data_IF_032856031626
#
_entry.id   IF_032856031626
#
_cell.length_a   1.000
_cell.length_b   1.000
_cell.length_c   1.000
_cell.angle_alpha   90.00
_cell.angle_beta   90.00
_cell.angle_gamma   90.00
#
_symmetry.space_group_name_H-M   'P 1'
#
loop_
_entity.id
_entity.type
_entity.pdbx_description
1 polymer ?
#
# COMPACT_ATOMS: atom_id res chain seq x y z
N UNK A 1 -0.27 15.00 -1.30
CA UNK A 1 0.22 16.28 -1.89
C UNK A 1 2.01 16.05 -1.68
N UNK A 2 2.63 16.71 -2.83
CA UNK A 2 3.69 16.27 -3.58
C UNK A 2 4.60 17.34 -2.32
N UNK A 3 5.54 16.96 -1.79
CA UNK A 3 6.93 17.65 -0.27
C UNK A 3 8.58 17.16 -0.85
N UNK A 4 9.10 18.05 -0.59
CA UNK A 4 10.44 17.69 -0.37
C UNK A 4 11.21 16.90 0.79
N UNK A 5 11.78 16.06 -0.18
CA UNK A 5 12.32 15.08 1.09
C UNK A 5 13.15 15.92 2.33
N UNK A 6 14.25 16.66 1.99
CA UNK A 6 15.02 17.27 2.67
C UNK A 6 14.51 17.90 3.76
N UNK A 7 13.05 18.79 2.91
CA UNK A 7 12.67 20.18 4.38
C UNK A 7 11.51 19.48 4.67
N UNK A 8 10.32 19.02 3.48
CA UNK A 8 8.97 18.48 4.38
C UNK A 8 8.26 19.68 3.59
N UNK A 9 8.88 20.81 3.14
CA UNK A 9 8.18 21.43 2.70
C UNK A 9 7.26 21.17 1.62
N UNK A 10 5.75 22.07 1.44
CA UNK A 10 5.23 21.94 -0.09
C UNK A 10 5.62 22.55 -1.03
N UNK A 11 5.94 21.14 -2.22
CA UNK A 11 6.38 21.43 -3.05
C UNK A 11 6.06 22.09 -3.94
N UNK A 12 4.47 22.10 -4.22
CA UNK A 12 3.75 22.68 -5.22
C UNK A 12 2.25 23.39 -4.62
N UNK A 13 2.41 24.63 -4.43
CA UNK A 13 1.14 25.48 -3.73
C UNK A 13 -0.20 25.97 -4.81
N UNK A 14 -1.04 25.55 -4.53
CA UNK A 14 -2.28 26.18 -5.19
C UNK A 14 -2.60 27.50 -5.01
N UNK A 15 -2.34 28.32 -4.09
CA UNK A 15 -2.23 29.59 -4.00
C UNK A 15 -1.72 31.02 -4.97
N UNK A 16 -1.99 31.50 -5.63
CA UNK A 16 -1.53 32.14 -6.93
C UNK A 16 -0.96 33.26 -6.60
N UNK A 17 -0.55 33.81 -5.55
CA UNK A 17 0.03 35.37 -4.73
C UNK A 17 1.54 35.36 -4.31
N UNK A 18 1.96 33.85 -4.16
CA UNK A 18 3.35 33.96 -3.66
C UNK A 18 4.41 33.17 -4.48
N UNK A 19 5.53 34.02 -5.21
CA UNK A 19 6.27 33.18 -6.12
C UNK A 19 6.37 31.85 -6.01
N UNK A 20 6.78 31.33 -6.92
CA UNK A 20 6.83 30.15 -7.12
C UNK A 20 8.08 29.16 -6.19
N UNK A 21 7.67 28.62 -5.40
CA UNK A 21 8.57 28.04 -4.41
C UNK A 21 9.79 27.42 -5.06
N UNK A 22 11.01 27.93 -5.05
CA UNK A 22 12.27 27.37 -6.22
C UNK A 22 12.60 26.07 -5.27
N UNK A 23 12.53 25.18 -5.81
CA UNK A 23 12.85 24.01 -4.71
C UNK A 23 14.80 23.86 -5.22
N UNK A 24 15.39 24.06 -4.52
CA UNK A 24 16.88 24.33 -5.15
C UNK A 24 17.22 22.91 -4.98
N UNK A 25 17.04 21.75 -5.85
CA UNK A 25 17.92 20.34 -5.99
C UNK A 25 18.97 20.10 -6.07
N UNK A 26 19.79 19.78 -5.07
CA UNK A 26 21.37 19.94 -4.94
C UNK A 26 22.16 18.46 -5.52
N UNK A 27 21.41 17.81 -5.94
CA UNK A 27 21.52 16.16 -6.65
C UNK A 27 20.03 16.05 -7.76
N UNK A 28 20.28 16.20 -9.05
CA UNK A 28 19.35 15.29 -9.86
C UNK A 28 19.41 14.55 -10.21
N UNK A 29 19.07 13.37 -9.36
CA UNK A 29 19.09 12.05 -9.50
C UNK A 29 18.04 11.56 -10.75
N UNK A 30 18.57 11.07 -11.50
CA UNK A 30 17.29 9.92 -12.44
C UNK A 30 16.87 8.92 -12.06
N UNK A 31 17.69 7.98 -11.02
CA UNK A 31 17.18 6.96 -9.62
C UNK A 31 16.05 7.57 -8.91
N UNK A 32 16.50 8.41 -8.18
CA UNK A 32 15.41 8.93 -6.79
C UNK A 32 14.99 10.79 -7.02
N UNK A 33 13.72 10.63 -6.86
CA UNK A 33 12.97 11.76 -7.02
C UNK A 33 13.69 13.00 -5.35
N UNK A 34 13.67 14.03 -5.28
CA UNK A 34 13.93 14.61 -4.26
C UNK A 34 12.33 15.36 -3.89
N UNK A 35 10.87 14.87 -4.43
CA UNK A 35 9.47 14.94 -3.90
C UNK A 35 9.01 13.77 -3.45
N UNK A 36 8.42 13.83 -2.50
CA UNK A 36 7.84 12.37 -1.80
C UNK A 36 6.43 12.85 -2.17
N UNK A 37 5.16 11.82 -1.80
CA UNK A 37 3.71 12.39 -2.05
C UNK A 37 3.37 11.63 -0.78
N UNK A 38 3.20 12.16 -0.23
CA UNK A 38 2.06 12.25 1.52
C UNK A 38 0.66 12.50 1.24
N UNK A 39 -0.03 11.03 1.85
CA UNK A 39 -1.29 11.44 2.18
C UNK A 39 -1.78 11.90 3.60
N UNK A 40 -2.64 13.12 3.20
CA UNK A 40 -2.76 13.63 4.85
C UNK A 40 -3.81 13.37 5.18
N UNK A 41 -5.17 13.05 3.97
CA UNK A 41 -6.10 12.14 4.71
C UNK A 41 -7.29 12.03 3.89
N UNK A 42 -8.14 11.04 4.11
CA UNK A 42 -8.59 10.45 2.79
C UNK A 42 -10.58 10.32 3.35
N UNK A 43 -11.37 11.75 2.63
CA UNK A 43 -12.96 11.44 3.20
C UNK A 43 -13.39 10.39 2.34
N UNK A 44 -14.09 9.03 2.30
CA UNK A 44 -15.06 8.59 2.01
C UNK A 44 -16.27 9.06 1.99
N UNK A 45 -16.87 8.72 0.81
CA UNK A 45 -18.78 9.08 1.20
C UNK A 45 -19.60 8.20 0.68
N UNK A 46 -20.12 6.81 1.15
CA UNK A 46 -20.60 5.75 0.29
C UNK A 46 -22.13 5.79 0.45
N UNK A 47 -22.61 5.41 -0.81
CA UNK A 47 -24.28 5.40 -0.69
C UNK A 47 -24.38 3.62 -0.60
N UNK A 48 -25.23 3.69 0.99
CA UNK A 48 -24.79 2.54 1.42
C UNK A 48 -25.98 1.96 0.42
N UNK A 49 -27.16 2.65 -0.23
CA UNK A 49 -28.22 1.89 -0.93
C UNK A 49 -27.38 0.53 -2.65
N UNK A 50 -26.11 1.34 -2.45
CA UNK A 50 -25.87 0.52 -3.75
C UNK A 50 -24.85 -0.19 -3.28
N UNK A 51 -24.88 -0.78 -1.97
CA UNK A 51 -23.55 -1.75 -1.13
C UNK A 51 -23.86 -3.23 -1.59
N UNK A 52 -25.51 -3.37 -1.71
CA UNK A 52 -25.58 -4.77 -2.10
C UNK A 52 -25.83 -5.83 -0.09
N UNK A 53 -25.87 -4.94 0.67
CA UNK A 53 -26.11 -5.64 1.61
C UNK A 53 -24.92 -5.95 2.38
N UNK A 54 -23.54 -5.57 2.03
CA UNK A 54 -22.15 -5.61 2.64
C UNK A 54 -22.29 -5.51 4.11
N UNK A 55 -21.60 -6.25 4.56
CA UNK A 55 -21.43 -6.10 5.85
C UNK A 55 -20.34 -4.82 6.43
N UNK A 56 -20.58 -3.67 7.37
CA UNK A 56 -20.32 -2.98 7.56
C UNK A 56 -18.69 -2.89 7.62
N UNK A 57 -18.44 -3.91 8.50
CA UNK A 57 -16.76 -4.56 8.48
C UNK A 57 -16.06 -4.40 7.30
N UNK A 58 -16.66 -5.36 6.69
CA UNK A 58 -15.71 -5.73 5.32
C UNK A 58 -16.07 -5.06 4.45
N UNK A 59 -16.85 -3.55 3.98
CA UNK A 59 -17.04 -2.75 4.17
C UNK A 59 -15.54 -1.69 4.02
N UNK A 60 -15.66 -1.39 5.15
CA UNK A 60 -14.36 -0.79 6.02
C UNK A 60 -13.01 -1.09 5.46
N UNK A 61 -13.03 -2.50 5.17
CA UNK A 61 -11.76 -3.17 5.14
C UNK A 61 -11.33 -2.79 3.78
N UNK A 62 -12.96 -3.09 2.78
CA UNK A 62 -12.30 -2.44 1.31
C UNK A 62 -12.40 -1.05 1.15
N UNK A 63 -12.81 -0.22 1.77
CA UNK A 63 -12.61 0.92 1.80
C UNK A 63 -11.13 1.64 2.40
N UNK A 64 -10.96 0.92 3.15
CA UNK A 64 -9.08 0.89 3.82
C UNK A 64 -8.18 0.70 2.77
N UNK A 65 -8.55 -0.43 1.73
CA UNK A 65 -7.57 -0.85 0.46
C UNK A 65 -7.38 0.05 -0.05
N UNK A 66 -8.81 -0.03 -0.98
CA UNK A 66 -8.84 1.35 -1.77
C UNK A 66 -8.04 3.25 -1.83
N UNK A 67 -8.25 3.40 -0.16
CA UNK A 67 -8.17 4.48 0.06
C UNK A 67 -6.22 4.49 0.87
N UNK A 68 -5.71 3.41 1.99
CA UNK A 68 -4.31 3.36 1.87
C UNK A 68 -3.49 3.01 0.85
N UNK A 69 -4.19 2.33 -0.29
CA UNK A 69 -3.20 1.41 -1.28
C UNK A 69 -3.27 2.34 -2.97
N UNK A 70 -4.67 3.04 -2.67
CA UNK A 70 -4.49 3.60 -3.65
C UNK A 70 -4.79 3.39 -5.27
N UNK A 71 -5.76 1.75 -5.31
CA UNK A 71 -5.47 0.93 -6.01
C UNK A 71 -6.49 1.24 -6.96
N UNK A 72 -6.70 0.76 -8.40
CA UNK A 72 -7.92 0.71 -8.73
C UNK A 72 -8.96 -0.27 -8.60
N UNK A 73 -9.87 0.09 -8.41
CA UNK A 73 -11.01 -1.09 -8.14
C UNK A 73 -11.58 -1.68 -8.95
N UNK A 74 -11.37 -1.43 -10.14
CA UNK A 74 -11.98 -2.13 -11.09
C UNK A 74 -10.70 -3.20 -11.69
N UNK A 75 -9.74 -3.14 -10.97
CA UNK A 75 -8.59 -4.02 -11.76
C UNK A 75 -9.24 -6.01 -11.34
N UNK A 76 -9.19 -6.63 -12.26
CA UNK A 76 -9.10 -7.96 -12.03
C UNK A 76 -8.41 -8.41 -11.11
N UNK A 77 -8.85 -8.97 -9.95
CA UNK A 77 -8.13 -9.21 -8.85
C UNK A 77 -8.90 -10.83 -8.42
N UNK A 78 -9.70 -11.38 -9.25
CA UNK A 78 -10.53 -12.43 -8.83
C UNK A 78 -9.53 -13.80 -8.52
N UNK A 79 -8.35 -13.85 -9.32
CA UNK A 79 -7.05 -14.77 -9.06
C UNK A 79 -6.58 -13.99 -7.41
N UNK A 80 -6.97 -13.61 -7.01
CA UNK A 80 -6.37 -13.29 -5.56
C UNK A 80 -7.13 -13.53 -4.03
N UNK A 81 -6.38 -13.70 -2.97
CA UNK A 81 -7.74 -14.03 -2.10
C UNK A 81 -7.63 -12.24 -1.13
N UNK A 82 -8.10 -11.52 -1.95
CA UNK A 82 -8.29 -10.01 -1.12
C UNK A 82 -9.79 -9.52 -0.66
N UNK A 83 -9.94 -8.80 0.16
CA UNK A 83 -10.42 -7.94 -0.09
C UNK A 83 -11.75 -7.17 -1.07
N UNK A 84 -10.86 -6.99 -2.19
CA UNK A 84 -11.00 -6.06 -3.09
C UNK A 84 -11.98 -6.81 -3.87
N UNK A 85 -12.31 -8.21 -3.96
CA UNK A 85 -13.10 -9.06 -4.42
C UNK A 85 -14.32 -9.06 -3.60
N UNK A 86 -15.04 -7.77 -2.76
CA UNK A 86 -16.10 -7.85 -1.72
C UNK A 86 -17.77 -8.08 -2.94
N UNK A 87 -17.40 -6.91 -4.29
CA UNK A 87 -18.05 -7.07 -5.01
C UNK A 87 -18.26 -7.77 -5.63
N UNK A 88 -17.13 -8.91 -6.25
CA UNK A 88 -17.43 -9.63 -7.09
C UNK A 88 -17.83 -11.06 -6.57
N UNK A 89 -17.10 -11.21 -5.37
CA UNK A 89 -17.36 -12.89 -4.84
C UNK A 89 -17.67 -12.60 -3.24
N UNK A 90 -18.76 -11.88 -3.10
CA UNK A 90 -19.05 -11.33 -1.52
C UNK A 90 -18.98 -12.63 -0.37
N UNK A 91 -19.19 -14.28 -0.66
CA UNK A 91 -19.47 -15.31 -0.12
C UNK A 91 -18.32 -15.73 0.12
N UNK A 92 -16.99 -15.16 -0.24
CA UNK A 92 -15.95 -15.33 -0.09
C UNK A 92 -15.19 -14.46 0.51
N UNK A 93 -15.14 -13.41 0.55
CA UNK A 93 -14.93 -12.51 1.29
C UNK A 93 -15.39 -11.68 2.67
N UNK A 94 -14.94 -12.17 4.00
CA UNK A 94 -14.65 -11.96 5.05
C UNK A 94 -14.75 -10.41 6.37
N UNK A 95 -12.93 -9.81 5.79
CA UNK A 95 -12.47 -8.74 5.58
C UNK A 95 -11.09 -9.07 5.29
N UNK A 96 -9.95 -7.99 5.89
CA UNK A 96 -8.98 -7.84 5.30
C UNK A 96 -8.27 -9.22 5.54
N UNK A 97 -7.65 -10.05 4.29
CA UNK A 97 -7.35 -11.27 3.83
C UNK A 97 -5.40 -10.99 4.28
N UNK A 98 -4.83 -11.85 4.07
CA UNK A 98 -3.21 -11.84 4.79
C UNK A 98 -2.99 -11.41 3.76
N UNK A 99 -3.21 -11.71 1.63
CA UNK A 99 -2.63 -11.01 1.22
C UNK A 99 -2.84 -9.17 1.04
N UNK A 100 -3.73 -9.33 1.61
CA UNK A 100 -4.32 -7.21 1.55
C UNK A 100 -3.00 -7.29 2.86
N UNK A 101 -3.02 -7.87 3.81
CA UNK A 101 -1.62 -7.22 4.91
C UNK A 101 -0.51 -7.39 4.33
N UNK A 102 0.11 -8.35 4.05
CA UNK A 102 1.19 -8.55 3.09
C UNK A 102 1.11 -7.17 2.15
N UNK A 103 0.35 -7.08 1.18
CA UNK A 103 0.69 -6.11 0.46
C UNK A 103 0.67 -4.56 0.92
N UNK A 104 -0.10 -4.21 1.77
CA UNK A 104 -0.02 -2.88 2.39
C UNK A 104 1.25 -2.36 3.21
N UNK A 105 2.02 -3.99 4.15
CA UNK A 105 3.25 -3.95 4.69
C UNK A 105 4.32 -3.75 3.52
N UNK A 106 4.39 -4.39 2.50
CA UNK A 106 4.91 -4.06 1.18
C UNK A 106 4.96 -2.84 0.69
N UNK A 107 3.76 -2.02 0.39
CA UNK A 107 3.78 -1.05 -0.12
C UNK A 107 4.08 0.57 0.53
N UNK A 108 3.71 0.15 2.16
CA UNK A 108 4.57 1.29 3.09
C UNK A 108 5.98 0.99 3.30
N UNK A 109 6.56 -0.51 2.99
CA UNK A 109 8.15 -0.53 3.05
C UNK A 109 9.10 -0.13 2.15
N UNK A 110 8.07 0.10 0.82
CA UNK A 110 8.67 -0.24 -0.27
C UNK A 110 9.45 1.68 -0.46
N UNK A 111 10.44 2.40 -0.71
CA UNK A 111 11.10 3.46 -1.04
C UNK A 111 10.22 4.52 -1.92
N UNK A 112 9.66 5.71 -0.95
CA UNK A 112 8.46 6.36 -1.92
C UNK A 112 8.91 7.19 -3.08
N UNK A 113 10.72 7.42 -2.44
CA UNK A 113 11.35 8.49 -3.57
C UNK A 113 11.86 7.82 -5.40
N UNK A 114 11.12 7.07 -5.43
CA UNK A 114 11.67 6.88 -6.56
C UNK A 114 11.36 7.77 -7.91
N UNK A 115 12.26 7.47 -9.22
CA UNK A 115 12.04 8.63 -10.15
C UNK A 115 10.84 7.88 -11.26
N UNK A 116 9.99 6.96 -10.96
CA UNK A 116 9.18 6.78 -12.01
C UNK A 116 8.14 5.69 -11.37
N UNK A 117 7.08 6.00 -11.90
CA UNK A 117 6.00 5.33 -11.32
C UNK A 117 6.51 3.47 -11.61
N UNK A 118 6.68 2.98 -12.83
CA UNK A 118 7.27 1.78 -12.62
C UNK A 118 8.07 1.10 -12.13
N UNK A 119 8.65 1.88 -11.34
CA UNK A 119 9.91 2.00 -10.38
C UNK A 119 9.45 1.75 -9.14
N UNK A 120 8.48 2.27 -9.19
CA UNK A 120 7.98 2.02 -7.90
C UNK A 120 7.17 0.70 -7.65
N UNK A 121 6.35 0.52 -8.73
CA UNK A 121 5.35 -1.04 -8.98
C UNK A 121 6.71 -1.75 -8.76
N UNK A 122 7.79 -2.29 -9.26
CA UNK A 122 9.09 -2.99 -9.41
C UNK A 122 9.27 -3.10 -7.27
N UNK A 123 9.23 -2.30 -6.83
CA UNK A 123 9.54 -2.13 -5.68
C UNK A 123 8.58 -2.54 -4.72
N UNK A 124 7.90 -2.38 -4.74
CA UNK A 124 6.39 -2.91 -4.24
C UNK A 124 6.39 -4.54 -4.15
N UNK A 125 6.90 -5.02 -5.22
CA UNK A 125 6.63 -6.39 -5.65
C UNK A 125 8.40 -6.94 -5.18
N UNK A 126 8.78 -5.99 -5.44
CA UNK A 126 10.04 -6.53 -4.74
C UNK A 126 10.00 -7.11 -2.93
N UNK A 127 9.61 -6.19 -2.31
CA UNK A 127 9.33 -5.90 -1.14
C UNK A 127 8.42 -6.77 -0.48
N UNK A 128 7.25 -7.51 -1.35
CA UNK A 128 6.31 -8.05 -1.26
C UNK A 128 7.21 -9.57 -1.28
N UNK A 129 7.66 -10.12 -2.13
CA UNK A 129 8.32 -11.19 -2.94
C UNK A 129 9.22 -11.59 -1.46
N UNK A 130 10.51 -10.18 -1.17
CA UNK A 130 11.16 -9.88 0.58
C UNK A 130 10.72 -10.86 1.61
N UNK A 131 9.50 -9.92 1.67
CA UNK A 131 8.48 -10.44 3.01
C UNK A 131 7.79 -11.93 3.28
N UNK A 132 7.91 -12.48 2.13
CA UNK A 132 7.27 -14.01 2.01
C UNK A 132 8.24 -15.21 2.49
N UNK A 133 9.52 -14.32 1.78
CA UNK A 133 10.83 -15.65 1.80
C UNK A 133 11.18 -15.06 3.41
N UNK A 134 10.88 -14.02 3.97
CA UNK A 134 11.18 -14.00 5.60
C UNK A 134 10.34 -14.88 6.00
N UNK A 135 9.11 -14.48 5.65
CA UNK A 135 7.86 -15.83 6.66
C UNK A 135 8.30 -17.42 6.62
N UNK A 136 8.64 -17.42 5.16
CA UNK A 136 8.78 -19.03 4.89
C UNK A 136 9.75 -19.78 6.05
N UNK A 137 11.29 -18.77 5.98
CA UNK A 137 12.35 -18.71 6.45
C UNK A 137 12.22 -19.17 8.18
N UNK A 138 11.03 -18.45 8.56
CA UNK A 138 10.49 -18.14 10.42
C UNK A 138 9.96 -19.33 10.37
N UNK A 139 9.17 -20.03 9.50
CA UNK A 139 8.63 -21.15 10.14
C UNK A 139 8.90 -22.11 9.71
N UNK A 140 10.08 -22.37 8.67
CA UNK A 140 11.14 -23.58 8.84
C UNK A 140 11.64 -23.66 9.82
N UNK A 141 12.36 -22.37 10.74
CA UNK A 141 13.41 -22.44 11.52
C UNK A 141 12.47 -22.64 12.75
N UNK A 142 11.77 -22.17 13.35
CA UNK A 142 10.30 -22.55 14.56
C UNK A 142 9.87 -24.14 14.43
N UNK A 143 10.13 -24.66 13.37
CA UNK A 143 9.90 -26.75 13.57
C UNK A 143 10.77 -27.13 14.12
N UNK A 144 12.12 -26.96 14.21
CA UNK A 144 13.17 -27.27 14.13
C UNK A 144 13.71 -27.98 15.84
N UNK A 145 12.71 -27.33 16.91
CA UNK A 145 12.74 -27.52 18.36
C UNK A 145 11.72 -28.29 18.72
N UNK A 146 12.12 -29.82 18.66
CA UNK A 146 11.53 -30.38 19.51
C UNK A 146 12.57 -32.01 20.23
N UNK A 147 13.27 -31.89 21.40
CA UNK A 147 13.79 -32.32 21.93
C UNK A 147 13.14 -33.55 22.24
N UNK A 148 14.02 -34.74 21.28
CA UNK A 148 13.64 -36.33 21.61
C UNK A 148 13.98 -36.84 22.60
N UNK A 149 12.88 -36.76 23.82
CA UNK A 149 12.76 -37.60 25.20
C UNK A 149 12.91 -38.81 24.88
N UNK A 150 14.24 -39.49 25.14
CA UNK A 150 14.17 -41.01 25.09
C UNK A 150 15.47 -40.80 26.74
N UNK A 151 15.44 -41.48 27.75
CA UNK A 151 15.91 -42.64 28.62
C UNK A 151 14.64 -43.52 29.30
#
# INVERSE_FOLDING_TARGET
MPVTTDTGDIAITLRSDEAPRTVTVRDGSRLRSNVRYDMAWTIVIIDMSRTNGAPLGVLADYVSMVSLAQVDPAADLSGQSTVMNLFRAPQDVSGLTQWDKDYLAALYAAPTDRANGRQQDAGVAHALIQQRREREGLEEDGGSAAPDGRE
#
